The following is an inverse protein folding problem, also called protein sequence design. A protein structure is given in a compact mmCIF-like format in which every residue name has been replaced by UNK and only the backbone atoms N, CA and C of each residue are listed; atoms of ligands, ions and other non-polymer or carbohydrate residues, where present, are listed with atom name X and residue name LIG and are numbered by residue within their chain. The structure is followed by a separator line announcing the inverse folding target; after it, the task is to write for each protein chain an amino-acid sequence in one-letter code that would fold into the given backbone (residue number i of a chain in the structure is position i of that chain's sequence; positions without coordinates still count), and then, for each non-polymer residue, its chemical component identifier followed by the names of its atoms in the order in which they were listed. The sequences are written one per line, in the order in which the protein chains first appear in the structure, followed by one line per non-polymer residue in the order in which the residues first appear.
data_IF_378208664114
#
_entry.id   IF_378208664114
#
_cell.length_a   1.000
_cell.length_b   1.000
_cell.length_c   1.000
_cell.angle_alpha   90.00
_cell.angle_beta   90.00
_cell.angle_gamma   90.00
#
_symmetry.space_group_name_H-M   'P 1'
#
loop_
_entity.id
_entity.type
_entity.pdbx_description
1 polymer ?
#
# COMPACT_ATOMS: atom_id res chain seq x y z
N UNK A 1 -10.74 1.34 8.01
CA UNK A 1 -11.93 1.67 8.56
C UNK A 1 -12.48 -0.05 8.64
N UNK A 2 -12.47 -0.78 7.84
CA UNK A 2 -13.02 -1.58 7.63
C UNK A 2 -12.73 -3.06 8.24
N UNK A 3 -11.63 -3.00 8.73
CA UNK A 3 -10.42 -3.95 9.38
C UNK A 3 -9.52 -4.68 8.72
N UNK A 4 -9.19 -4.10 7.58
CA UNK A 4 -8.32 -4.29 6.39
C UNK A 4 -6.90 -4.90 6.90
N UNK A 5 -6.52 -4.10 7.76
CA UNK A 5 -4.80 -4.56 8.48
C UNK A 5 -5.15 -5.89 9.41
N UNK A 6 -6.55 -5.72 10.21
CA UNK A 6 -6.99 -6.78 10.96
C UNK A 6 -6.62 -7.88 10.11
N UNK A 7 -7.83 -8.12 8.66
CA UNK A 7 -7.52 -9.43 7.80
C UNK A 7 -6.07 -9.83 7.30
N UNK A 8 -5.02 -8.48 7.41
CA UNK A 8 -3.97 -8.59 7.07
C UNK A 8 -2.85 -9.87 8.26
N UNK A 9 -3.34 -9.60 9.66
CA UNK A 9 -2.87 -10.38 10.71
C UNK A 9 -3.13 -11.71 10.96
N UNK A 10 -4.69 -11.42 10.63
CA UNK A 10 -5.43 -12.84 10.83
C UNK A 10 -4.99 -14.26 9.49
N UNK A 11 -4.35 -13.27 8.26
CA UNK A 11 -4.23 -14.25 7.44
C UNK A 11 -2.87 -14.58 7.77
N UNK A 12 -1.92 -13.55 8.15
CA UNK A 12 -0.51 -14.37 8.29
C UNK A 12 -0.46 -15.35 9.65
N UNK A 13 -1.29 -14.94 11.10
CA UNK A 13 -1.63 -16.19 11.98
C UNK A 13 -2.10 -17.57 11.08
N UNK A 14 -2.91 -17.60 10.22
CA UNK A 14 -3.52 -18.68 9.00
C UNK A 14 -2.06 -19.19 8.61
N UNK A 15 -1.44 -18.46 8.03
CA UNK A 15 0.07 -19.12 7.50
C UNK A 15 0.57 -19.74 8.42
N UNK A 16 0.98 -19.06 9.49
CA UNK A 16 2.06 -19.69 10.36
C UNK A 16 1.23 -20.90 10.73
N UNK A 17 0.12 -21.11 11.31
CA UNK A 17 -0.45 -21.67 12.02
C UNK A 17 -0.64 -23.55 10.52
N UNK A 18 -0.91 -22.99 9.31
CA UNK A 18 -0.95 -24.26 8.28
C UNK A 18 0.60 -24.83 8.10
N UNK A 19 1.54 -23.60 8.09
CA UNK A 19 3.24 -23.97 7.57
C UNK A 19 4.07 -24.18 8.24
N UNK A 20 3.66 -23.74 9.98
CA UNK A 20 4.35 -23.98 11.13
C UNK A 20 5.94 -23.41 10.28
N UNK A 21 6.36 -22.49 10.14
CA UNK A 21 7.74 -22.07 10.04
C UNK A 21 8.69 -22.03 11.17
N UNK A 22 9.79 -22.07 10.91
CA UNK A 22 10.81 -22.18 11.81
C UNK A 22 10.97 -20.95 12.01
N UNK A 23 11.67 -20.12 13.81
CA UNK A 23 12.13 -19.18 13.51
C UNK A 23 13.13 -18.73 12.52
N UNK A 24 13.27 -17.39 11.94
CA UNK A 24 13.30 -17.12 10.16
C UNK A 24 13.29 -17.01 8.89
N UNK A 25 12.11 -18.07 9.25
CA UNK A 25 11.61 -18.30 7.80
C UNK A 25 10.41 -16.92 7.68
N UNK A 26 10.29 -17.13 6.33
CA UNK A 26 9.54 -16.01 5.80
C UNK A 26 8.80 -16.69 5.07
N UNK A 27 7.30 -16.90 5.64
CA UNK A 27 5.94 -18.09 4.72
C UNK A 27 5.08 -16.67 4.11
N UNK A 28 4.67 -16.01 4.79
CA UNK A 28 3.84 -14.49 4.17
C UNK A 28 4.68 -13.38 4.61
N UNK A 29 5.28 -12.56 3.18
CA UNK A 29 6.06 -11.43 3.22
C UNK A 29 4.61 -10.23 2.75
N UNK A 30 4.81 -9.32 4.02
CA UNK A 30 3.90 -8.15 4.07
C UNK A 30 4.83 -7.28 3.56
N UNK A 31 4.07 -6.34 2.77
CA UNK A 31 4.65 -4.73 2.02
C UNK A 31 4.16 -4.36 1.86
N UNK A 32 4.46 -2.67 1.88
CA UNK A 32 3.50 -1.56 1.48
C UNK A 32 4.48 -0.69 0.89
N UNK A 33 4.09 0.33 0.33
CA UNK A 33 4.58 1.34 -0.12
C UNK A 33 5.10 2.78 0.74
N UNK A 34 4.77 2.90 1.59
CA UNK A 34 5.53 3.48 2.34
C UNK A 34 6.27 3.61 4.07
N UNK A 35 7.06 3.96 4.55
CA UNK A 35 7.47 3.63 5.69
C UNK A 35 6.75 3.25 7.41
N UNK A 36 5.60 4.42 7.09
CA UNK A 36 4.71 4.26 8.29
C UNK A 36 3.86 3.52 7.89
N UNK A 37 3.19 3.04 6.70
CA UNK A 37 2.06 1.84 6.39
C UNK A 37 2.72 0.46 6.72
N UNK A 38 4.08 0.42 6.23
CA UNK A 38 4.87 -1.06 6.92
C UNK A 38 5.34 -0.74 8.29
N UNK A 39 5.46 0.25 8.80
CA UNK A 39 5.36 -0.01 10.35
C UNK A 39 3.73 -0.54 11.03
N UNK A 40 2.62 0.27 10.90
CA UNK A 40 1.69 -0.81 10.80
C UNK A 40 1.42 -1.94 11.36
N UNK A 41 1.97 -2.68 9.87
CA UNK A 41 1.66 -4.01 9.59
C UNK A 41 2.89 -5.06 9.73
N UNK A 42 4.27 -4.80 10.43
CA UNK A 42 5.13 -5.16 10.90
C UNK A 42 6.09 -5.42 9.45
N UNK A 43 5.98 -5.01 8.47
CA UNK A 43 6.44 -5.38 7.41
C UNK A 43 7.64 -4.62 6.95
N UNK A 44 8.05 -5.04 5.48
CA UNK A 44 8.74 -3.61 4.91
C UNK A 44 8.42 -2.94 3.88
N UNK A 45 9.33 -2.01 3.08
CA UNK A 45 8.62 -1.63 1.76
C UNK A 45 8.97 -2.38 0.98
N UNK A 46 7.79 -2.26 -0.35
CA UNK A 46 7.92 -2.53 -1.38
C UNK A 46 9.64 -2.75 -2.18
N UNK A 47 10.14 -1.12 -2.08
CA UNK A 47 11.33 -1.46 -2.72
C UNK A 47 12.71 -1.81 -1.95
N UNK A 48 12.42 -1.39 -0.30
CA UNK A 48 13.57 -2.40 0.16
C UNK A 48 13.44 -3.79 0.06
N UNK A 49 12.43 -4.70 0.43
CA UNK A 49 12.35 -6.07 0.35
C UNK A 49 12.69 -6.44 -1.07
N UNK A 50 12.40 -6.14 -1.78
CA UNK A 50 12.95 -6.32 -3.65
C UNK A 50 13.73 -5.38 -4.21
N UNK A 51 14.20 -4.07 -3.59
CA UNK A 51 15.18 -3.53 -4.43
C UNK A 51 14.77 -3.11 -5.69
N UNK A 52 13.43 -2.61 -5.55
CA UNK A 52 12.92 -1.68 -7.03
C UNK A 52 13.27 -0.23 -6.95
N UNK A 53 13.75 0.05 -8.49
CA UNK A 53 13.86 1.21 -8.41
C UNK A 53 13.24 2.44 -7.77
N UNK A 54 14.55 3.24 -7.31
CA UNK A 54 13.99 4.20 -6.71
C UNK A 54 14.09 5.93 -7.42
N UNK A 55 12.96 6.41 -6.70
CA UNK A 55 12.66 7.79 -7.74
C UNK A 55 13.90 8.60 -7.33
N UNK A 56 14.51 9.07 -8.71
CA UNK A 56 15.98 10.19 -8.01
C UNK A 56 14.99 11.26 -8.64
N UNK A 57 15.30 12.83 -7.95
CA UNK A 57 15.17 13.66 -8.74
C UNK A 57 13.75 14.14 -9.60
N UNK A 58 12.32 13.25 -9.19
CA UNK A 58 11.75 13.04 -10.28
C UNK A 58 11.38 12.23 -11.79
N UNK A 59 12.55 11.73 -11.16
CA UNK A 59 12.18 10.33 -12.54
C UNK A 59 12.83 8.92 -11.71
N UNK A 60 11.86 8.41 -11.80
CA UNK A 60 11.87 6.59 -11.17
C UNK A 60 12.96 6.41 -12.43
N UNK A 61 13.80 5.49 -12.17
CA UNK A 61 14.64 4.58 -12.96
C UNK A 61 14.15 4.18 -13.77
N UNK A 62 14.79 3.37 -15.22
CA UNK A 62 14.60 2.31 -15.36
C UNK A 62 14.80 0.80 -14.52
N UNK A 63 13.80 0.01 -15.25
CA UNK A 63 14.55 -1.65 -14.79
C UNK A 63 15.75 -1.96 -14.38
N UNK A 64 16.40 -2.46 -13.97
CA UNK A 64 17.53 -2.88 -13.85
C UNK A 64 17.63 -4.64 -13.40
N UNK A 65 18.25 -5.61 -13.75
CA UNK A 65 18.77 -6.55 -13.58
C UNK A 65 19.50 -6.39 -11.67
N UNK A 66 18.89 -7.19 -11.10
CA UNK A 66 19.91 -7.26 -9.86
C UNK A 66 21.33 -8.29 -10.65
N UNK A 67 22.06 -8.03 -9.59
CA UNK A 67 23.68 -8.95 -9.45
C UNK A 67 22.89 -10.65 -9.49
N UNK A 68 23.55 -11.39 -9.26
CA UNK A 68 23.31 -12.60 -9.37
C UNK A 68 22.97 -12.91 -7.64
N UNK A 69 24.10 -12.50 -6.91
CA UNK A 69 25.00 -12.42 -5.37
C UNK A 69 22.98 -11.70 -4.71
N UNK A 70 22.89 -10.53 -5.09
CA UNK A 70 21.62 -9.72 -4.95
C UNK A 70 20.61 -10.23 -5.12
N UNK A 71 19.98 -11.40 -5.77
CA UNK A 71 19.23 -11.90 -6.49
C UNK A 71 19.01 -13.44 -5.70
N UNK A 72 20.08 -14.02 -5.18
CA UNK A 72 20.59 -14.93 -4.21
C UNK A 72 20.19 -15.00 -3.09
N UNK A 73 20.61 -13.75 -2.65
CA UNK A 73 20.16 -13.76 -0.97
C UNK A 73 18.67 -13.37 -1.29
N UNK A 74 17.98 -12.93 -1.73
CA UNK A 74 16.33 -12.73 -1.88
C UNK A 74 15.89 -13.93 -1.45
N UNK A 75 16.31 -14.56 -2.66
CA UNK A 75 15.69 -15.70 -3.07
C UNK A 75 15.96 -16.66 -1.78
N UNK A 76 16.83 -16.95 -0.93
CA UNK A 76 17.45 -17.20 0.09
C UNK A 76 16.47 -17.02 1.29
N UNK A 77 16.33 -15.65 1.38
CA UNK A 77 15.72 -15.03 2.45
C UNK A 77 14.08 -15.41 2.15
N UNK A 78 13.35 -15.25 0.94
CA UNK A 78 12.29 -15.80 0.59
C UNK A 78 11.94 -17.27 0.18
N UNK A 79 13.32 -18.06 0.49
CA UNK A 79 13.08 -19.63 -0.21
C UNK A 79 11.48 -20.41 -0.08
N UNK A 80 10.51 -20.06 1.47
CA UNK A 80 9.67 -20.79 1.65
C UNK A 80 8.57 -20.20 1.60
N UNK A 81 8.82 -18.86 0.72
CA UNK A 81 7.65 -18.22 0.65
C UNK A 81 6.47 -18.66 0.05
N UNK A 82 5.71 -18.57 0.61
CA UNK A 82 3.53 -19.10 -0.05
C UNK A 82 3.02 -17.88 -0.12
N UNK A 83 2.75 -16.94 0.30
CA UNK A 83 2.28 -15.31 -0.14
C UNK A 83 2.96 -14.28 0.35
N UNK A 84 2.47 -12.98 -0.89
CA UNK A 84 3.10 -11.50 -0.50
C UNK A 84 1.49 -10.39 -0.54
N UNK A 85 1.55 -9.83 0.35
CA UNK A 85 0.75 -8.67 0.88
C UNK A 85 1.26 -7.40 0.55
N UNK A 86 0.42 -6.76 -0.59
CA UNK A 86 1.07 -6.02 -0.75
C UNK A 86 0.07 -4.86 -0.06
N UNK A 87 0.07 -4.18 1.23
CA UNK A 87 -0.87 -3.14 1.85
C UNK A 87 -0.77 -1.92 1.47
N UNK A 88 -1.68 -0.92 1.35
CA UNK A 88 -2.01 0.30 0.65
C UNK A 88 -1.87 0.60 -0.87
N UNK A 89 -2.49 -0.57 -1.42
CA UNK A 89 -2.03 -0.80 -3.01
C UNK A 89 -2.55 0.60 -3.57
N UNK A 90 -3.16 1.93 -3.23
CA UNK A 90 -3.71 2.60 -3.79
C UNK A 90 -2.35 3.72 -4.43
N UNK A 91 -1.74 3.63 -3.00
CA UNK A 91 -0.20 4.52 -3.48
C UNK A 91 0.78 3.59 -4.44
N UNK A 92 0.54 2.09 -4.84
CA UNK A 92 1.16 1.57 -5.73
C UNK A 92 1.24 1.77 -7.20
N UNK A 93 2.26 2.54 -7.70
CA UNK A 93 1.92 2.92 -9.12
C UNK A 93 2.09 1.66 -10.21
N UNK A 94 1.53 2.08 -11.50
CA UNK A 94 1.49 0.71 -12.42
C UNK A 94 2.46 0.09 -12.48
N UNK A 95 3.70 1.21 -12.43
CA UNK A 95 5.05 0.79 -12.95
C UNK A 95 5.81 0.23 -12.00
N UNK A 96 5.69 0.31 -10.64
CA UNK A 96 6.00 -0.35 -9.42
C UNK A 96 5.45 -1.55 -9.25
N UNK A 97 4.41 -1.67 -9.73
CA UNK A 97 3.53 -2.95 -9.84
C UNK A 97 4.12 -4.15 -11.21
N UNK A 98 5.00 -3.38 -12.01
CA UNK A 98 5.78 -3.96 -13.51
C UNK A 98 6.51 -4.44 -12.86
N UNK A 99 7.64 -3.61 -12.01
CA UNK A 99 8.79 -3.86 -11.38
C UNK A 99 8.61 -5.02 -10.44
N UNK A 100 7.53 -4.38 -9.15
CA UNK A 100 7.51 -5.83 -8.68
C UNK A 100 7.49 -7.50 -9.34
N UNK A 101 6.70 -7.47 -10.24
CA UNK A 101 6.40 -8.64 -11.00
C UNK A 101 7.85 -9.05 -12.11
N UNK A 102 7.84 -7.99 -12.63
CA UNK A 102 9.50 -8.56 -12.69
C UNK A 102 10.37 -9.18 -11.82
N UNK A 103 10.76 -8.23 -10.88
CA UNK A 103 11.44 -8.78 -10.30
C UNK A 103 10.95 -9.87 -9.34
N UNK A 104 9.98 -10.59 -9.25
CA UNK A 104 9.65 -11.38 -8.46
C UNK A 104 10.07 -13.11 -9.82
N UNK A 105 9.86 -12.88 -11.06
CA UNK A 105 10.22 -13.56 -12.13
C UNK A 105 12.02 -13.73 -11.99
N UNK A 106 12.53 -12.37 -11.62
CA UNK A 106 13.99 -12.89 -11.68
C UNK A 106 14.78 -13.64 -10.77
N UNK A 107 13.85 -13.22 -9.36
CA UNK A 107 14.09 -13.87 -8.11
C UNK A 107 13.94 -15.60 -8.11
N UNK A 108 12.19 -15.95 -8.59
CA UNK A 108 12.11 -17.38 -8.28
C UNK A 108 12.47 -18.14 -10.07
N UNK A 109 12.40 -17.43 -10.62
CA UNK A 109 13.33 -18.23 -12.46
C UNK A 109 12.29 -18.58 -12.96
N UNK A 110 11.02 -17.70 -12.88
CA UNK A 110 9.58 -18.52 -13.92
C UNK A 110 9.10 -17.18 -14.62
N UNK A 111 8.22 -17.77 -15.63
CA UNK A 111 7.41 -15.74 -16.32
C UNK A 111 6.64 -16.56 -15.82
N UNK A 112 5.86 -16.94 -14.81
CA UNK A 112 4.29 -17.23 -14.02
C UNK A 112 4.51 -15.76 -13.72
N UNK A 113 2.94 -15.30 -13.43
CA UNK A 113 2.76 -13.95 -12.89
C UNK A 113 3.07 -13.74 -11.44
N UNK A 114 3.79 -13.03 -10.99
CA UNK A 114 4.25 -12.80 -9.89
C UNK A 114 5.44 -13.82 -9.22
N UNK A 115 5.89 -14.85 -10.46
CA UNK A 115 6.86 -15.73 -10.09
C UNK A 115 6.01 -16.68 -9.20
N UNK A 116 4.92 -17.23 -9.59
CA UNK A 116 4.32 -18.25 -9.19
C UNK A 116 4.37 -18.08 -7.29
N UNK A 117 3.98 -16.92 -7.19
CA UNK A 117 3.68 -16.41 -5.58
C UNK A 117 2.24 -16.04 -5.39
N UNK A 118 1.30 -16.60 -4.35
CA UNK A 118 0.47 -15.79 -4.01
C UNK A 118 0.59 -14.47 -3.99
N UNK A 119 -0.15 -13.52 -4.28
CA UNK A 119 -0.30 -11.89 -3.74
C UNK A 119 -1.33 -11.62 -3.66
N UNK A 120 -1.59 -10.86 -2.54
CA UNK A 120 -2.76 -9.91 -2.25
C UNK A 120 -2.72 -8.73 -2.10
N UNK A 121 -3.53 -7.83 -2.51
CA UNK A 121 -3.41 -6.68 -2.63
C UNK A 121 -4.74 -5.94 -1.69
N UNK A 122 -4.45 -5.04 -0.62
CA UNK A 122 -4.91 -4.75 0.47
C UNK A 122 -5.13 -3.24 0.62
N UNK A 123 -6.34 -2.74 0.38
CA UNK A 123 -6.24 -1.06 0.30
C UNK A 123 -7.34 -0.35 0.10
N UNK A 124 -7.33 0.95 -0.25
CA UNK A 124 -8.38 1.24 -0.35
C UNK A 124 -8.52 2.33 -1.78
N UNK A 125 -9.01 2.08 -3.23
CA UNK A 125 -8.37 2.72 -4.37
C UNK A 125 -9.11 4.25 -4.33
N UNK A 126 -9.76 4.56 -3.37
CA UNK A 126 -10.23 5.57 -3.52
C UNK A 126 -9.47 6.91 -2.80
N UNK A 127 -8.36 6.25 -1.69
CA UNK A 127 -7.41 6.88 -0.51
C UNK A 127 -6.56 7.75 -1.92
N UNK A 128 -5.05 7.91 -0.87
CA UNK A 128 -4.25 8.80 -1.81
C UNK A 128 -3.69 7.60 -2.95
N UNK A 129 -3.44 8.47 -4.34
CA UNK A 129 -3.08 7.70 -4.79
C UNK A 129 -1.46 7.97 -5.39
N UNK A 130 -0.65 6.97 -6.35
CA UNK A 130 0.74 6.72 -6.74
C UNK A 130 1.71 8.46 -6.56
N UNK A 131 2.05 8.97 -6.04
CA UNK A 131 2.79 9.94 -6.48
C UNK A 131 3.98 9.94 -7.39
N UNK A 132 3.58 10.62 -8.69
CA UNK A 132 4.25 11.34 -9.97
C UNK A 132 4.00 10.01 -10.33
N UNK A 133 2.74 8.72 -10.39
CA UNK A 133 2.55 7.34 -10.89
C UNK A 133 0.81 7.62 -11.59
N UNK A 134 0.64 6.36 -11.92
CA UNK A 134 0.02 6.07 -12.07
C UNK A 134 -1.22 4.94 -11.18
N UNK A 135 -2.49 4.68 -11.13
CA UNK A 135 -2.42 4.27 -9.98
C UNK A 135 -2.81 2.61 -10.82
N UNK A 136 -2.80 1.66 -10.06
CA UNK A 136 -2.15 0.26 -10.71
C UNK A 136 -3.11 -0.53 -11.81
N UNK A 137 -4.29 -0.07 -12.02
CA UNK A 137 -5.30 -0.52 -12.80
C UNK A 137 -5.36 0.27 -13.76
N UNK A 138 -4.26 1.75 -14.25
CA UNK A 138 -4.38 2.16 -15.19
C UNK A 138 -3.25 1.30 -16.38
N UNK A 139 -3.13 1.53 -17.40
CA UNK A 139 -2.14 0.88 -18.62
C UNK A 139 -1.44 1.92 -18.47
N UNK A 140 -0.04 1.10 -18.02
CA UNK A 140 1.34 1.64 -18.94
C UNK A 140 1.56 2.31 -20.01
N UNK A 141 2.07 3.51 -20.01
CA UNK A 141 2.09 3.98 -21.58
C UNK A 141 3.00 3.39 -22.15
N UNK A 142 3.01 3.47 -23.93
CA UNK A 142 3.50 2.79 -24.30
C UNK A 142 5.45 3.47 -24.42
N UNK A 143 5.29 4.79 -24.12
CA UNK A 143 6.79 5.42 -24.10
C UNK A 143 7.27 5.18 -22.58
N UNK A 144 6.72 4.64 -20.84
CA UNK A 144 7.13 4.74 -20.09
C UNK A 144 7.88 2.83 -20.37
N UNK A 145 6.53 1.99 -21.41
CA UNK A 145 7.21 0.53 -21.47
C UNK A 145 8.59 0.45 -22.01
N UNK A 146 8.30 1.32 -23.33
CA UNK A 146 10.24 1.41 -23.99
C UNK A 146 10.81 1.98 -23.33
N UNK A 147 11.07 2.78 -22.17
CA UNK A 147 12.28 3.65 -21.46
C UNK A 147 12.08 2.72 -20.11
N UNK A 148 11.22 2.33 -19.73
CA UNK A 148 11.01 2.16 -18.45
C UNK A 148 11.82 0.55 -18.17
N UNK A 149 10.53 0.14 -18.90
CA UNK A 149 10.83 -2.17 -18.68
C UNK A 149 11.75 -2.38 -20.20
N UNK A 150 12.22 -1.27 -20.98
CA UNK A 150 12.96 -1.88 -21.73
C UNK A 150 12.08 -2.96 -22.94
N UNK A 151 10.81 -3.12 -22.89
CA UNK A 151 9.69 -3.88 -23.46
C UNK A 151 9.23 -3.31 -25.07
N UNK A 152 8.65 -4.02 -25.65
CA UNK A 152 7.87 -3.70 -27.01
C UNK A 152 6.76 -3.00 -26.84
N UNK A 153 5.99 -4.24 -25.56
CA UNK A 153 4.56 -3.73 -24.76
C UNK A 153 4.48 -4.24 -23.41
N UNK A 154 3.83 -3.71 -22.88
CA UNK A 154 3.30 -4.40 -21.40
C UNK A 154 1.65 -4.50 -21.52
N UNK A 155 1.48 -5.44 -20.48
CA UNK A 155 -0.25 -6.15 -20.33
C UNK A 155 -0.09 -5.21 -19.42
N UNK A 156 -1.72 -5.28 -18.98
CA UNK A 156 -2.16 -4.36 -17.69
C UNK A 156 -2.29 -5.51 -16.69
N UNK A 157 -1.44 -5.99 -15.90
CA UNK A 157 -0.85 -7.04 -15.11
C UNK A 157 -2.22 -6.85 -13.73
N UNK A 158 -2.84 -5.31 -13.31
CA UNK A 158 -4.06 -5.70 -12.70
C UNK A 158 -5.35 -5.99 -12.95
N UNK A 159 -5.37 -5.76 -14.26
CA UNK A 159 -6.75 -6.19 -14.77
C UNK A 159 -6.27 -7.86 -15.59
N UNK A 160 -5.56 -8.06 -16.08
CA UNK A 160 -5.01 -9.54 -16.17
C UNK A 160 -5.41 -10.61 -14.75
N UNK A 161 -4.80 -9.99 -14.05
CA UNK A 161 -4.30 -11.10 -12.66
C UNK A 161 -5.56 -11.04 -11.67
N UNK A 162 -5.70 -9.79 -11.28
CA UNK A 162 -6.62 -9.33 -9.93
C UNK A 162 -7.85 -9.45 -9.92
N UNK A 163 -8.29 -10.49 -8.93
CA UNK A 163 -10.01 -10.43 -8.79
C UNK A 163 -9.75 -9.54 -7.50
N UNK A 164 -10.90 -9.23 -7.45
CA UNK A 164 -11.18 -8.62 -6.14
C UNK A 164 -12.82 -8.40 -5.93
N UNK A 165 -12.39 -8.58 -4.49
CA UNK A 165 -13.28 -8.51 -3.57
C UNK A 165 -13.38 -6.82 -2.13
N UNK A 166 -15.05 -6.79 -1.78
CA UNK A 166 -15.29 -5.24 -0.84
C UNK A 166 -15.22 -5.93 0.45
N UNK A 167 -14.73 -5.33 1.17
CA UNK A 167 -15.01 -5.39 2.89
C UNK A 167 -15.83 -4.08 2.99
N UNK A 168 -17.34 -4.56 3.20
CA UNK A 168 -18.34 -2.97 3.26
C UNK A 168 -18.74 -2.46 4.41
N UNK A 169 -18.35 -3.24 5.71
CA UNK A 169 -18.86 -3.34 7.38
C UNK A 169 -17.67 -2.02 7.79
N UNK A 170 -17.94 -0.76 8.06
CA UNK A 170 -17.11 -0.25 8.45
C UNK A 170 -17.20 -0.35 10.30
N UNK A 171 -15.59 -0.42 10.53
CA UNK A 171 -15.71 -0.48 12.03
C UNK A 171 -15.14 0.09 12.57
N UNK A 172 -14.31 1.38 12.27
CA UNK A 172 -13.79 2.53 13.31
C UNK A 172 -15.01 3.35 13.25
N UNK A 173 -16.22 3.89 12.56
CA UNK A 173 -16.98 4.87 12.74
C UNK A 173 -18.38 3.78 13.71
N UNK A 174 -17.93 3.06 14.25
CA UNK A 174 -18.95 2.21 14.54
C UNK A 174 -19.70 2.69 16.17
N UNK A 175 -20.77 3.19 15.90
CA UNK A 175 -21.94 3.76 16.60
C UNK A 175 -21.83 5.27 16.41
N UNK A 176 -21.44 5.91 15.24
CA UNK A 176 -22.02 6.92 14.62
C UNK A 176 -21.93 7.01 13.06
N UNK A 177 -23.14 7.01 12.81
CA UNK A 177 -23.91 6.92 11.87
C UNK A 177 -23.47 8.32 10.56
N UNK A 178 -23.84 9.15 11.23
CA UNK A 178 -23.54 10.60 10.50
C UNK A 178 -22.62 10.79 10.44
N UNK A 179 -21.84 10.84 11.29
CA UNK A 179 -19.98 10.39 11.06
C UNK A 179 -19.82 9.56 9.81
N UNK A 180 -20.12 8.17 9.69
CA UNK A 180 -20.08 7.18 8.55
C UNK A 180 -20.38 7.89 7.70
N UNK A 181 -21.55 8.63 7.14
CA UNK A 181 -22.39 8.70 6.06
C UNK A 181 -21.12 9.84 4.97
N UNK A 182 -20.93 10.91 6.85
CA UNK A 182 -19.83 12.09 6.11
C UNK A 182 -18.97 12.09 5.57
N UNK A 183 -18.16 10.53 6.26
CA UNK A 183 -16.89 9.88 5.74
C UNK A 183 -17.10 9.25 4.12
N UNK A 184 -18.03 8.73 4.07
CA UNK A 184 -18.51 7.99 3.00
C UNK A 184 -18.64 9.09 1.83
N UNK A 185 -19.27 9.81 1.73
CA UNK A 185 -19.68 10.90 1.28
C UNK A 185 -18.43 11.64 0.70
N UNK A 186 -17.38 11.69 1.49
CA UNK A 186 -15.99 12.76 0.82
C UNK A 186 -15.19 11.60 0.12
N UNK A 187 -15.46 10.21 1.05
CA UNK A 187 -14.56 9.46 -0.01
C UNK A 187 -15.39 9.22 -1.59
N UNK A 188 -16.43 8.89 -1.91
CA UNK A 188 -16.62 9.33 -3.16
C UNK A 188 -16.71 10.91 -4.39
N UNK A 189 -16.08 11.69 -3.23
CA UNK A 189 -16.31 13.05 -4.14
C UNK A 189 -17.93 13.63 -4.06
N UNK A 190 -18.86 13.16 -3.18
CA UNK A 190 -20.31 13.32 -3.34
C UNK A 190 -20.55 14.28 -2.07
N UNK A 191 -19.79 15.28 -1.29
CA UNK A 191 -20.09 16.14 -0.23
C UNK A 191 -21.77 16.78 -0.16
N UNK A 192 -22.20 16.56 0.64
CA UNK A 192 -23.52 17.09 1.09
C UNK A 192 -23.28 18.79 1.87
N UNK A 193 -24.43 19.51 1.47
CA UNK A 193 -23.96 21.32 2.08
C UNK A 193 -24.02 20.39 3.92
N UNK A 194 -24.96 19.36 4.27
CA UNK A 194 -25.01 19.06 5.88
C UNK A 194 -23.52 19.14 6.19
N UNK A 195 -22.58 17.98 5.31
CA UNK A 195 -21.34 17.43 5.36
C UNK A 195 -20.02 18.61 5.80
N UNK A 196 -20.22 19.92 4.35
CA UNK A 196 -19.67 20.82 4.70
C UNK A 196 -19.89 21.44 5.59
N UNK A 197 -21.22 22.08 5.96
CA UNK A 197 -21.38 22.68 7.03
C UNK A 197 -20.99 21.97 8.69
N UNK A 198 -20.56 20.75 8.63
CA UNK A 198 -20.48 19.90 9.60
C UNK A 198 -18.55 20.51 10.09
N UNK A 199 -18.06 19.83 8.89
CA UNK A 199 -16.83 20.40 8.51
C UNK A 199 -16.74 21.72 8.88
N UNK A 200 -17.15 22.83 8.65
CA UNK A 200 -16.91 23.79 8.74
C UNK A 200 -17.13 24.31 10.12
N UNK A 201 -18.31 23.99 11.09
CA UNK A 201 -18.33 24.38 12.53
C UNK A 201 -17.15 23.74 13.79
N UNK A 202 -16.00 22.78 12.67
CA UNK A 202 -15.23 22.22 13.38
C UNK A 202 -13.55 23.27 13.33
N UNK A 203 -14.13 24.16 12.47
CA UNK A 203 -12.96 25.40 12.09
C UNK A 203 -12.81 26.26 13.23
N UNK A 204 -11.67 26.50 13.72
CA UNK A 204 -11.85 27.69 15.00
C UNK A 204 -10.92 28.89 14.34
N UNK A 205 -11.59 29.89 15.00
CA UNK A 205 -11.26 31.08 14.29
C UNK A 205 -9.70 31.66 15.35
N UNK A 206 -9.15 30.73 16.09
CA UNK A 206 -8.43 31.09 16.71
C UNK A 206 -6.78 30.76 16.42
N UNK A 207 -5.44 31.60 16.68
CA UNK A 207 -4.56 31.14 16.47
C UNK A 207 -4.40 29.63 17.02
N UNK A 208 -2.80 28.69 15.85
CA UNK A 208 -2.62 27.45 16.11
C UNK A 208 -2.11 27.81 17.44
N UNK A 209 -1.16 28.64 17.83
CA UNK A 209 -0.74 28.46 19.01
C UNK A 209 -1.39 28.19 20.42
N UNK A 210 -2.34 29.37 20.27
CA UNK A 210 -3.63 29.64 21.66
C UNK A 210 -4.39 28.00 21.67
N UNK A 211 -4.49 27.45 20.35
CA UNK A 211 -5.77 26.27 20.23
C UNK A 211 -4.75 25.22 20.76
N UNK A 212 -3.16 25.17 20.57
CA UNK A 212 -2.61 24.21 20.50
C UNK A 212 -2.40 23.96 22.51
N UNK A 213 -2.07 25.48 23.19
CA UNK A 213 -1.97 25.70 24.49
C UNK A 213 -3.44 25.71 25.20
N UNK A 214 -4.79 25.77 24.66
CA UNK A 214 -5.82 25.46 25.12
C UNK A 214 -5.94 23.60 25.30
N UNK A 215 -5.34 22.81 24.10
CA UNK A 215 -5.60 21.75 24.02
C UNK A 215 -4.75 20.77 24.71
N UNK A 216 -3.40 21.32 25.36
CA UNK A 216 -2.54 21.20 26.07
C UNK A 216 -3.07 21.28 27.76
N UNK A 217 -3.79 22.10 27.69
CA UNK A 217 -4.77 22.32 29.39
C UNK A 217 -5.61 21.51 29.64
N UNK A 218 -6.54 20.74 28.97
CA UNK A 218 -7.45 19.84 28.80
C UNK A 218 -6.66 18.62 28.98
N UNK A 219 -6.39 17.60 30.26
CA UNK A 219 -5.76 16.83 30.58
C UNK A 219 -6.54 15.28 29.40
N UNK A 220 -6.05 15.55 28.41
CA UNK A 220 -6.47 14.68 26.93
C UNK A 220 -4.87 14.42 26.48
N UNK A 221 -5.06 13.13 25.87
CA UNK A 221 -3.67 13.09 25.10
C UNK A 221 -3.01 14.28 24.19
N UNK A 222 -1.59 14.99 24.21
CA UNK A 222 -1.36 16.36 23.97
C UNK A 222 -1.40 16.49 22.55
N UNK A 223 -2.26 17.07 21.59
CA UNK A 223 -2.30 17.50 20.49
C UNK A 223 -1.27 16.97 19.64
N UNK A 224 -1.37 16.12 18.60
CA UNK A 224 -0.33 15.95 17.40
C UNK A 224 -0.55 16.80 16.56
N UNK A 225 0.29 17.99 16.68
CA UNK A 225 0.74 19.03 15.57
C UNK A 225 1.49 17.80 14.44
N UNK A 226 0.70 18.20 12.66
CA UNK A 226 1.16 17.46 11.57
C UNK A 226 2.11 17.87 11.00
N UNK A 227 2.63 19.61 11.56
CA UNK A 227 2.75 20.44 10.34
C UNK A 227 3.71 21.43 11.48
N UNK A 228 5.53 21.48 12.00
CA UNK A 228 6.01 21.57 12.48
C UNK A 228 7.15 22.59 11.44
#
# INVERSE_FOLDING_TARGET
GTGKSFLIEAIKCLVDDIWHPKSSEIMCAIVAPTGIATFNVGGLTIHRLFQLPIEHEGKTAGYWALSKEAQKRIKMTLKNLKIIIVDEVSMVSNLNLAYLHMRLEDIFGTDEWFGSKNTLFVGDLLQLPPVNGRPVFNKISNKLVKTRLGAANAVNIWKETVEYDELTINERQKGDETFFIMLDSVRHGCQTDDTIDTLKSRVFNVSIQEKYKELESEETNPPICLFS
#
